data_IF_114994055182
#
_entry.id   IF_114994055182
#
_cell.length_a   1.000
_cell.length_b   1.000
_cell.length_c   1.000
_cell.angle_alpha   90.00
_cell.angle_beta   90.00
_cell.angle_gamma   90.00
#
_symmetry.space_group_name_H-M   'P 1'
#
loop_
_entity.id
_entity.type
_entity.pdbx_description
1 polymer ?
#
# COMPACT_ATOMS: atom_id res chain seq x y z
N UNK A 1 39.81 2.92 68.05
CA UNK A 1 38.83 2.79 67.62
C UNK A 1 37.61 2.76 67.94
N UNK A 2 36.66 4.08 68.20
CA UNK A 2 35.68 3.99 68.76
C UNK A 2 34.42 3.39 68.48
N UNK A 3 33.86 2.88 69.24
CA UNK A 3 32.75 2.04 68.79
C UNK A 3 31.47 3.43 67.97
N UNK A 4 31.52 4.46 68.32
CA UNK A 4 30.76 5.60 67.60
C UNK A 4 31.14 5.60 66.22
N UNK A 5 32.52 5.31 65.27
CA UNK A 5 33.55 5.41 64.53
C UNK A 5 33.34 4.26 63.77
N UNK A 6 32.80 2.99 64.02
CA UNK A 6 32.87 1.96 63.64
C UNK A 6 31.11 1.96 62.82
N UNK A 7 30.22 2.57 63.50
CA UNK A 7 28.89 2.59 63.24
C UNK A 7 29.01 4.15 62.51
N UNK A 8 28.98 4.80 62.53
CA UNK A 8 29.46 6.02 61.12
C UNK A 8 30.26 5.23 60.06
N UNK A 9 31.16 4.49 59.57
CA UNK A 9 31.68 3.95 59.04
C UNK A 9 31.16 3.02 57.92
N UNK A 10 30.09 1.98 58.84
CA UNK A 10 29.94 1.15 58.20
C UNK A 10 27.89 1.45 57.34
N UNK A 11 27.61 2.87 58.38
CA UNK A 11 26.43 3.41 57.56
C UNK A 11 26.85 4.49 56.64
N UNK A 12 27.63 4.91 56.03
CA UNK A 12 28.38 5.20 54.83
C UNK A 12 28.98 4.55 53.77
N UNK A 13 29.77 3.11 54.35
CA UNK A 13 29.80 1.92 53.52
C UNK A 13 29.12 1.54 53.10
N UNK A 14 27.87 0.94 53.68
CA UNK A 14 26.59 0.47 52.92
C UNK A 14 26.61 1.18 51.73
N UNK A 15 25.83 1.75 51.84
CA UNK A 15 24.85 2.33 50.47
C UNK A 15 25.97 3.02 49.30
N UNK A 16 27.24 3.03 49.77
CA UNK A 16 28.16 2.90 48.84
C UNK A 16 28.49 1.82 48.06
N UNK A 17 28.22 0.88 48.79
CA UNK A 17 28.69 -1.14 48.07
C UNK A 17 27.74 -1.11 47.33
N UNK A 18 26.24 -0.94 48.10
CA UNK A 18 25.17 -1.13 47.43
C UNK A 18 24.98 -0.47 46.11
N UNK A 19 25.11 0.82 45.79
CA UNK A 19 25.33 1.81 44.82
C UNK A 19 26.07 1.00 44.00
N UNK A 20 27.59 0.82 43.88
CA UNK A 20 28.57 0.05 43.20
C UNK A 20 27.54 -1.55 42.58
N UNK A 21 27.16 -2.11 43.55
CA UNK A 21 26.28 -3.51 42.82
C UNK A 21 25.08 -3.23 42.13
N UNK A 22 24.76 -2.19 42.40
CA UNK A 22 23.59 -1.68 41.50
C UNK A 22 23.93 -1.36 39.81
N UNK A 23 24.96 -0.71 39.98
CA UNK A 23 25.47 0.11 38.65
C UNK A 23 26.37 -1.12 37.99
N UNK A 24 26.96 -2.56 38.70
CA UNK A 24 27.62 -3.66 38.28
C UNK A 24 26.29 -4.64 37.94
N UNK A 25 25.58 -4.63 38.19
CA UNK A 25 24.26 -5.31 37.70
C UNK A 25 23.65 -4.60 36.50
N UNK A 26 23.13 -3.53 36.24
CA UNK A 26 22.83 -2.50 35.81
C UNK A 26 24.04 -2.73 34.30
N UNK A 27 24.86 -2.63 34.11
CA UNK A 27 25.95 -3.07 33.38
C UNK A 27 25.73 -4.29 32.54
N UNK A 28 25.55 -5.29 34.07
CA UNK A 28 25.51 -6.84 33.16
C UNK A 28 24.25 -7.32 32.46
N UNK A 29 23.71 -6.70 32.94
CA UNK A 29 22.31 -6.61 32.28
C UNK A 29 21.88 -6.04 30.73
N UNK A 30 22.73 -4.93 30.27
CA UNK A 30 22.49 -3.51 29.34
C UNK A 30 23.70 -4.31 28.67
N UNK A 31 24.63 -5.30 28.68
CA UNK A 31 25.96 -4.96 28.12
C UNK A 31 26.30 -6.55 27.58
N UNK A 32 25.86 -7.53 28.46
CA UNK A 32 25.50 -9.47 28.39
C UNK A 32 24.68 -9.68 27.96
N UNK A 33 23.22 -9.10 29.10
CA UNK A 33 22.17 -10.02 28.95
C UNK A 33 20.86 -9.48 27.96
N UNK A 34 21.02 -7.96 27.62
CA UNK A 34 20.21 -7.19 26.30
C UNK A 34 20.82 -7.75 24.91
N UNK A 35 22.01 -7.42 24.95
CA UNK A 35 22.37 -7.90 23.50
C UNK A 35 21.83 -9.35 23.19
N UNK A 36 21.96 -10.11 24.01
CA UNK A 36 21.85 -11.70 24.00
C UNK A 36 20.19 -12.23 23.55
N UNK A 37 19.53 -11.44 24.39
CA UNK A 37 18.13 -11.54 24.50
C UNK A 37 17.78 -11.16 23.11
N UNK A 38 18.30 -10.05 22.67
CA UNK A 38 17.62 -9.09 21.38
C UNK A 38 17.77 -10.23 20.31
N UNK A 39 19.24 -10.66 20.24
CA UNK A 39 19.85 -11.53 19.58
C UNK A 39 19.31 -12.68 19.13
N UNK A 40 18.46 -13.08 20.33
CA UNK A 40 17.73 -14.34 20.48
C UNK A 40 16.08 -14.03 19.65
N UNK A 41 15.95 -13.50 20.23
CA UNK A 41 14.62 -12.44 19.69
C UNK A 41 14.26 -12.16 18.24
N UNK A 42 15.69 -11.68 17.46
CA UNK A 42 15.44 -11.63 16.23
C UNK A 42 15.43 -12.77 15.54
N UNK A 43 16.28 -13.84 15.83
CA UNK A 43 16.74 -15.08 15.61
C UNK A 43 15.46 -16.01 15.68
N UNK A 44 14.95 -16.15 16.56
CA UNK A 44 12.86 -16.50 16.75
C UNK A 44 12.50 -15.52 15.12
N UNK A 45 12.25 -14.29 15.66
CA UNK A 45 11.39 -13.97 14.89
C UNK A 45 11.68 -13.89 13.11
N UNK A 46 12.84 -13.97 12.78
CA UNK A 46 13.84 -14.72 11.57
C UNK A 46 12.75 -15.70 10.82
N UNK A 47 13.30 -16.89 11.69
CA UNK A 47 12.63 -18.14 11.43
C UNK A 47 11.10 -18.45 11.35
N UNK A 48 10.69 -17.07 12.13
CA UNK A 48 8.95 -17.12 11.87
C UNK A 48 8.90 -16.89 10.25
N UNK A 49 9.45 -15.81 10.53
CA UNK A 49 9.27 -15.20 9.32
C UNK A 49 9.58 -16.13 7.94
N UNK A 50 10.41 -17.01 8.07
CA UNK A 50 11.17 -18.17 6.58
C UNK A 50 9.80 -19.21 6.66
N UNK A 51 9.40 -19.54 7.62
CA UNK A 51 7.92 -20.64 7.81
C UNK A 51 7.27 -20.29 7.35
N UNK A 52 6.64 -18.65 8.02
CA UNK A 52 5.13 -18.45 7.09
C UNK A 52 5.70 -17.35 5.77
N UNK A 53 6.52 -17.56 5.45
CA UNK A 53 6.98 -16.86 3.98
C UNK A 53 6.58 -18.24 3.03
N UNK A 54 6.74 -19.56 3.26
CA UNK A 54 6.37 -20.45 2.57
C UNK A 54 4.49 -20.87 2.96
N UNK A 55 4.09 -20.51 3.87
CA UNK A 55 3.01 -20.78 4.02
C UNK A 55 2.14 -18.95 3.64
N UNK A 56 2.36 -18.46 3.46
CA UNK A 56 2.31 -16.62 2.69
C UNK A 56 0.76 -16.97 1.54
N UNK A 57 -0.06 -15.87 1.64
CA UNK A 57 -0.84 -15.23 0.30
C UNK A 57 -0.10 -15.08 -0.78
N UNK A 58 -0.34 -15.59 -1.60
CA UNK A 58 -0.23 -14.85 -3.16
C UNK A 58 -1.60 -15.53 -4.18
N UNK A 59 -2.12 -14.79 -4.97
CA UNK A 59 -3.47 -14.87 -5.71
C UNK A 59 -3.05 -14.18 -6.94
N UNK A 60 -3.12 -15.18 -8.36
CA UNK A 60 -3.16 -14.40 -9.03
C UNK A 60 -4.37 -13.72 -9.85
N UNK A 61 -4.92 -12.78 -9.89
CA UNK A 61 -5.98 -12.12 -10.43
C UNK A 61 -5.75 -11.62 -11.67
N UNK A 62 -6.93 -11.97 -12.54
CA UNK A 62 -7.14 -11.26 -13.71
C UNK A 62 -8.42 -10.54 -13.73
N UNK A 63 -8.00 -9.06 -13.93
CA UNK A 63 -9.00 -8.12 -13.63
C UNK A 63 -9.50 -7.32 -15.43
N UNK A 64 -10.39 -7.30 -15.48
CA UNK A 64 -11.40 -6.75 -16.59
C UNK A 64 -12.27 -5.38 -16.72
N UNK A 65 -12.12 -5.07 -17.67
CA UNK A 65 -12.83 -3.47 -17.95
C UNK A 65 -13.12 -3.57 -19.14
N UNK A 66 -14.10 -2.77 -19.24
CA UNK A 66 -15.00 -3.28 -20.99
C UNK A 66 -15.79 -1.91 -21.09
N UNK A 67 -15.53 -0.68 -22.27
CA UNK A 67 -16.48 0.09 -22.86
C UNK A 67 -17.36 -0.43 -23.02
N UNK A 68 -18.61 0.94 -22.48
CA UNK A 68 -19.76 0.63 -23.57
C UNK A 68 -19.78 0.63 -24.87
N UNK A 69 -20.69 0.14 -25.90
CA UNK A 69 -21.09 0.04 -27.31
C UNK A 69 -20.71 1.79 -28.03
N UNK A 70 -21.28 2.44 -27.00
CA UNK A 70 -21.49 4.21 -27.17
C UNK A 70 -19.54 4.54 -27.08
N UNK A 71 -18.62 3.88 -26.33
CA UNK A 71 -17.39 4.49 -26.57
C UNK A 71 -16.40 3.72 -27.28
N UNK A 72 -17.04 2.54 -28.36
CA UNK A 72 -16.18 1.51 -29.27
C UNK A 72 -16.31 0.29 -28.81
N UNK A 73 -16.81 -0.36 -27.74
CA UNK A 73 -16.79 -1.48 -26.68
C UNK A 73 -15.78 -2.12 -26.91
N UNK A 74 -14.40 -1.25 -26.58
CA UNK A 74 -13.06 -1.88 -26.21
C UNK A 74 -13.12 -2.39 -24.80
N UNK A 75 -12.59 -3.46 -24.79
CA UNK A 75 -12.14 -4.20 -23.53
C UNK A 75 -10.41 -4.20 -23.09
N UNK A 76 -10.25 -3.87 -22.12
CA UNK A 76 -8.58 -3.71 -21.28
C UNK A 76 -8.77 -4.62 -20.45
N UNK A 77 -7.56 -6.01 -20.17
CA UNK A 77 -7.36 -6.87 -19.22
C UNK A 77 -6.25 -6.98 -19.02
N UNK A 78 -6.03 -7.30 -17.36
CA UNK A 78 -4.46 -7.18 -16.93
C UNK A 78 -4.72 -8.40 -15.84
N UNK A 79 -3.84 -9.03 -15.94
CA UNK A 79 -3.20 -10.43 -14.62
C UNK A 79 -2.46 -9.13 -13.46
N UNK A 80 -2.58 -9.52 -12.28
CA UNK A 80 -1.52 -9.14 -12.01
C UNK A 80 -1.34 -10.38 -10.20
N UNK A 81 -0.34 -10.47 -9.92
CA UNK A 81 -0.02 -11.35 -8.31
C UNK A 81 -0.46 -10.02 -7.56
N UNK A 82 -1.09 -10.52 -6.75
CA UNK A 82 -1.60 -10.43 -5.29
C UNK A 82 -0.90 -10.80 -4.08
N UNK A 83 -0.25 -10.12 -3.35
CA UNK A 83 0.58 -11.08 -2.30
C UNK A 83 0.55 -10.75 -1.05
N UNK A 84 0.69 -11.51 0.15
CA UNK A 84 0.01 -10.96 1.86
C UNK A 84 1.38 -11.22 2.64
N UNK A 85 2.19 -10.22 3.30
CA UNK A 85 3.66 -10.76 3.89
C UNK A 85 2.50 -10.91 5.31
N UNK A 86 3.31 -11.89 6.11
CA UNK A 86 3.27 -11.62 7.87
C UNK A 86 4.74 -11.44 8.07
N UNK A 87 4.85 -10.50 9.00
CA UNK A 87 5.90 -9.92 9.69
C UNK A 87 6.12 -10.18 10.85
N UNK A 88 6.78 -11.00 11.72
CA UNK A 88 7.40 -10.70 12.73
C UNK A 88 8.66 -9.46 13.76
N UNK A 89 8.13 -8.70 14.40
CA UNK A 89 8.82 -7.85 15.10
C UNK A 89 9.51 -8.58 16.23
N UNK A 90 10.71 -8.33 16.52
CA UNK A 90 11.28 -8.57 17.75
C UNK A 90 10.16 -7.45 18.78
N UNK A 91 9.82 -8.16 19.65
CA UNK A 91 9.09 -7.75 20.71
C UNK A 91 8.90 -8.22 22.07
N UNK A 92 8.43 -7.76 22.90
CA UNK A 92 9.10 -7.98 24.69
C UNK A 92 8.29 -9.91 24.30
N UNK A 93 8.87 -10.22 25.25
CA UNK A 93 8.65 -11.79 25.25
C UNK A 93 8.01 -12.84 25.90
N UNK A 94 6.48 -11.68 25.52
CA UNK A 94 5.44 -12.58 26.17
C UNK A 94 4.26 -12.75 24.35
N UNK A 95 4.30 -12.68 23.35
CA UNK A 95 3.74 -12.00 22.16
C UNK A 95 3.80 -12.77 21.64
N UNK A 96 3.13 -13.38 20.20
CA UNK A 96 3.46 -13.75 18.93
C UNK A 96 3.60 -12.69 17.97
N UNK A 97 4.61 -12.49 17.38
CA UNK A 97 4.84 -11.81 16.81
C UNK A 97 3.90 -11.33 15.82
N UNK A 98 3.17 -9.79 15.82
CA UNK A 98 1.70 -9.02 15.65
C UNK A 98 2.17 -9.19 13.93
N UNK A 99 1.19 -10.41 13.69
CA UNK A 99 0.66 -10.05 11.75
C UNK A 99 0.02 -8.69 11.27
N UNK A 100 1.05 -8.38 10.16
CA UNK A 100 0.06 -6.89 10.02
C UNK A 100 0.39 -7.56 7.90
N UNK A 101 -0.86 -7.54 7.63
CA UNK A 101 -1.14 -7.93 6.61
C UNK A 101 -0.24 -7.06 5.54
N UNK A 102 0.79 -6.63 4.66
CA UNK A 102 1.03 -5.77 4.03
C UNK A 102 0.06 -6.19 2.77
N UNK A 103 -0.40 -5.40 1.64
CA UNK A 103 -0.66 -5.93 0.48
C UNK A 103 -0.12 -5.62 -0.82
N UNK A 104 0.54 -6.01 -1.41
CA UNK A 104 1.13 -5.49 -2.51
C UNK A 104 0.81 -6.39 -4.33
N UNK A 105 1.03 -5.67 -5.49
CA UNK A 105 0.91 -5.94 -6.51
C UNK A 105 2.02 -5.58 -7.17
N UNK A 106 1.98 -6.43 -7.97
CA UNK A 106 3.11 -6.63 -9.38
C UNK A 106 2.53 -6.14 -10.68
N UNK A 107 1.17 -5.38 -10.33
CA UNK A 107 0.57 -4.89 -11.55
C UNK A 107 0.62 -3.60 -11.84
N UNK A 108 0.16 -3.13 -12.50
CA UNK A 108 -0.07 -1.88 -12.91
C UNK A 108 -0.80 -1.27 -12.23
N UNK A 109 -0.21 -0.04 -11.76
CA UNK A 109 -1.04 1.38 -11.08
C UNK A 109 -2.72 0.87 -11.52
N UNK A 110 -3.05 1.20 -12.66
CA UNK A 110 -3.86 1.72 -13.53
C UNK A 110 -4.32 0.95 -14.54
N UNK A 111 -5.32 0.58 -15.15
CA UNK A 111 -5.66 -0.16 -16.58
C UNK A 111 -6.45 0.85 -17.28
N UNK A 112 -6.31 1.25 -18.55
CA UNK A 112 -6.47 1.88 -19.89
C UNK A 112 -7.20 1.38 -21.13
N UNK A 113 -8.30 2.52 -21.05
CA UNK A 113 -9.18 1.82 -22.33
C UNK A 113 -8.99 3.14 -23.29
N UNK A 114 -9.10 2.94 -24.53
CA UNK A 114 -8.95 4.22 -25.75
C UNK A 114 -9.95 5.31 -25.37
N UNK A 115 -10.18 6.42 -25.41
CA UNK A 115 -11.39 7.21 -25.10
C UNK A 115 -11.62 7.90 -26.03
N UNK A 116 -11.82 7.64 -27.75
CA UNK A 116 -12.21 8.12 -28.75
C UNK A 116 -10.58 8.74 -29.24
N UNK A 117 -10.09 9.58 -29.91
CA UNK A 117 -8.95 9.70 -30.72
C UNK A 117 -7.93 9.99 -29.76
N UNK A 118 -8.26 10.99 -28.95
CA UNK A 118 -7.57 12.21 -28.16
C UNK A 118 -7.58 11.09 -26.67
N UNK A 119 -8.25 10.38 -25.79
CA UNK A 119 -7.86 10.53 -24.42
C UNK A 119 -7.81 9.05 -24.46
N UNK A 120 -7.84 8.55 -22.99
CA UNK A 120 -7.80 7.55 -22.47
C UNK A 120 -8.36 7.55 -21.40
N UNK A 121 -9.70 6.16 -21.34
CA UNK A 121 -10.12 6.29 -19.80
C UNK A 121 -8.97 5.48 -18.68
N UNK A 122 -8.91 5.73 -17.75
CA UNK A 122 -7.97 5.04 -16.72
C UNK A 122 -8.80 4.57 -14.71
N UNK A 123 -8.97 3.57 -15.17
CA UNK A 123 -9.27 2.69 -14.06
C UNK A 123 -8.11 2.42 -13.13
N UNK A 124 -8.32 3.05 -11.44
CA UNK A 124 -7.33 2.66 -10.85
C UNK A 124 -7.51 1.14 -10.22
N UNK A 125 -6.48 0.50 -9.55
CA UNK A 125 -6.41 -0.66 -9.71
C UNK A 125 -5.53 -0.81 -7.91
N UNK A 126 -5.50 0.14 -7.47
CA UNK A 126 -4.97 0.24 -6.09
C UNK A 126 -6.00 -0.53 -4.88
N UNK A 127 -7.17 -0.80 -4.92
CA UNK A 127 -7.78 -1.73 -4.17
C UNK A 127 -7.85 -3.06 -4.48
N UNK A 128 -7.22 -3.73 -5.64
CA UNK A 128 -8.03 -5.00 -6.16
C UNK A 128 -7.15 -5.99 -5.00
N UNK A 129 -6.05 -5.80 -5.01
CA UNK A 129 -4.97 -7.05 -4.11
C UNK A 129 -6.00 -6.68 -2.64
N UNK A 130 -6.36 -5.77 -2.36
CA UNK A 130 -6.85 -5.71 -0.91
C UNK A 130 -8.36 -6.73 -0.75
N UNK A 131 -9.00 -5.90 -1.88
CA UNK A 131 -9.88 -6.79 -2.12
C UNK A 131 -10.04 -8.37 -2.31
N UNK A 132 -9.15 -8.89 -2.95
CA UNK A 132 -8.67 -10.25 -3.52
C UNK A 132 -8.36 -11.06 -2.06
N UNK A 133 -7.18 -10.44 -1.71
CA UNK A 133 -6.78 -11.19 -0.05
C UNK A 133 -7.92 -11.11 0.99
N UNK A 134 -9.33 -10.18 1.05
CA UNK A 134 -9.71 -10.27 1.79
C UNK A 134 -11.19 -11.05 1.57
N UNK A 135 -11.82 -10.91 0.10
CA UNK A 135 -12.75 -11.02 -0.08
C UNK A 135 -13.03 -12.46 -1.06
N UNK A 136 -11.90 -12.36 -2.15
CA UNK A 136 -11.81 -13.21 -3.23
C UNK A 136 -12.46 -14.61 -2.99
N UNK A 137 -12.35 -15.35 -2.00
CA UNK A 137 -12.51 -15.99 -2.65
C UNK A 137 -14.15 -17.28 -1.71
N UNK A 138 -15.04 -15.78 -1.19
CA UNK A 138 -16.04 -15.45 -1.45
C UNK A 138 -16.89 -15.31 -2.74
N UNK A 139 -16.71 -14.45 -3.48
CA UNK A 139 -16.82 -13.92 -4.71
C UNK A 139 -17.01 -14.66 -6.02
N UNK A 140 -18.43 -15.27 -6.72
CA UNK A 140 -18.47 -15.68 -7.75
C UNK A 140 -18.11 -15.12 -8.79
N UNK A 141 -17.71 -15.98 -9.77
CA UNK A 141 -16.69 -15.27 -11.06
C UNK A 141 -17.55 -15.68 -12.25
N UNK A 142 -17.79 -14.41 -13.20
CA UNK A 142 -16.92 -13.28 -13.06
C UNK A 142 -17.64 -12.44 -11.69
N UNK A 143 -16.79 -11.40 -11.16
CA UNK A 143 -17.23 -10.76 -9.84
C UNK A 143 -17.30 -9.31 -10.39
N UNK A 144 -18.16 -8.56 -10.38
CA UNK A 144 -18.11 -7.26 -10.37
C UNK A 144 -18.02 -6.09 -9.43
N UNK A 145 -17.29 -4.92 -9.20
CA UNK A 145 -17.17 -4.33 -7.58
C UNK A 145 -18.26 -3.59 -7.43
N UNK A 146 -17.89 -3.60 -6.04
CA UNK A 146 -19.31 -2.21 -5.70
C UNK A 146 -19.17 -1.12 -6.05
N UNK A 147 -19.72 -0.09 -6.72
CA UNK A 147 -19.89 1.14 -6.86
C UNK A 147 -18.97 2.46 -6.07
N UNK A 148 -18.77 2.15 -4.46
CA UNK A 148 -18.03 3.40 -3.81
C UNK A 148 -16.13 3.06 -4.09
N UNK A 149 -16.38 1.47 -4.50
CA UNK A 149 -14.55 1.74 -4.15
C UNK A 149 -13.66 2.23 -5.18
N UNK A 150 -14.08 2.72 -6.56
CA UNK A 150 -12.99 2.15 -7.58
C UNK A 150 -13.81 3.78 -8.52
N UNK A 151 -12.84 4.77 -8.57
CA UNK A 151 -12.89 6.05 -9.31
C UNK A 151 -12.32 5.78 -10.33
N UNK A 152 -12.73 5.46 -12.16
CA UNK A 152 -11.84 6.07 -13.43
C UNK A 152 -11.93 7.27 -13.77
N UNK A 153 -11.36 7.75 -14.24
CA UNK A 153 -10.52 9.20 -15.01
C UNK A 153 -10.75 8.95 -16.55
N UNK A 154 -10.67 10.44 -17.51
CA UNK A 154 -10.84 10.56 -18.63
C UNK A 154 -9.36 11.09 -18.79
N UNK A 155 -8.24 10.70 -19.17
CA UNK A 155 -7.12 11.61 -19.04
C UNK A 155 -6.57 11.64 -20.17
N UNK A 156 -6.47 12.84 -21.05
CA UNK A 156 -5.66 13.03 -22.70
C UNK A 156 -4.67 12.65 -22.85
N UNK A 157 -4.33 11.85 -24.19
CA UNK A 157 -3.08 11.15 -24.53
C UNK A 157 -1.92 11.74 -23.91
N UNK A 158 -2.01 13.49 -23.63
CA UNK A 158 -0.40 13.96 -23.43
C UNK A 158 -0.61 14.31 -22.15
N UNK A 159 -1.47 13.75 -21.46
CA UNK A 159 -1.70 14.07 -19.75
C UNK A 159 -2.11 15.03 -19.01
N UNK A 160 -2.19 16.42 -19.88
CA UNK A 160 -2.42 17.79 -20.06
C UNK A 160 -3.72 17.94 -19.09
N UNK A 161 -4.78 16.92 -19.30
CA UNK A 161 -5.98 16.86 -18.72
C UNK A 161 -6.61 15.93 -18.52
N UNK A 162 -7.17 15.95 -17.44
CA UNK A 162 -7.98 14.79 -15.89
C UNK A 162 -9.39 14.68 -16.25
N UNK A 163 -10.68 14.35 -16.03
CA UNK A 163 -12.18 14.07 -15.74
C UNK A 163 -12.40 13.29 -15.28
N UNK A 164 -12.94 13.49 -14.21
CA UNK A 164 -13.08 12.29 -12.84
C UNK A 164 -14.47 12.08 -13.29
N UNK A 165 -14.90 10.56 -13.26
CA UNK A 165 -16.33 9.59 -13.55
C UNK A 165 -17.28 9.14 -12.33
N UNK A 166 -16.84 9.26 -11.12
CA UNK A 166 -17.25 8.83 -9.62
C UNK A 166 -18.59 8.48 -9.68
N UNK A 167 -19.25 9.15 -8.74
CA UNK A 167 -20.69 9.64 -8.71
C UNK A 167 -21.13 10.69 -9.11
N UNK A 168 -21.02 10.91 -10.41
CA UNK A 168 -20.91 11.19 -11.28
C UNK A 168 -21.74 13.05 -11.46
N UNK A 169 -21.16 13.80 -11.71
CA UNK A 169 -21.90 15.09 -12.56
C UNK A 169 -21.81 15.95 -13.22
N UNK A 170 -20.87 15.48 -14.58
CA UNK A 170 -20.97 15.81 -15.62
C UNK A 170 -19.62 15.33 -17.02
N UNK A 171 -19.88 13.89 -17.08
CA UNK A 171 -19.41 13.54 -18.31
C UNK A 171 -19.60 12.40 -19.11
N UNK A 172 -20.85 12.89 -20.52
CA UNK A 172 -21.36 12.26 -21.24
C UNK A 172 -21.44 11.65 -22.05
N UNK A 173 -20.20 10.92 -22.41
CA UNK A 173 -19.96 10.19 -23.01
C UNK A 173 -19.39 8.97 -22.55
N UNK A 174 -20.19 7.84 -22.79
CA UNK A 174 -20.36 6.69 -22.57
C UNK A 174 -19.59 5.79 -20.54
N UNK A 175 -20.10 4.61 -20.39
CA UNK A 175 -20.11 4.33 -19.08
C UNK A 175 -18.58 3.60 -19.67
N UNK A 176 -17.96 3.35 -18.82
CA UNK A 176 -16.74 2.29 -18.73
C UNK A 176 -17.87 1.43 -17.40
N UNK A 177 -17.18 0.17 -18.29
CA UNK A 177 -17.85 -0.73 -17.42
C UNK A 177 -16.71 -0.88 -15.70
N UNK A 178 -17.66 -1.29 -14.68
CA UNK A 178 -16.78 -1.49 -13.73
C UNK A 178 -15.78 -2.44 -13.16
N UNK A 179 -14.59 -2.66 -12.69
CA UNK A 179 -13.67 -3.53 -13.00
C UNK A 179 -14.63 -4.94 -12.25
N UNK A 180 -14.33 -5.80 -12.83
CA UNK A 180 -14.64 -7.33 -13.27
C UNK A 180 -13.59 -7.95 -12.80
N UNK A 181 -13.53 -9.09 -12.13
CA UNK A 181 -12.80 -9.99 -11.56
C UNK A 181 -13.27 -10.86 -12.87
N UNK A 182 -12.57 -11.71 -13.41
CA UNK A 182 -12.71 -12.67 -14.39
C UNK A 182 -12.06 -13.97 -13.78
N UNK A 183 -10.87 -14.07 -12.82
CA UNK A 183 -10.31 -15.34 -12.54
C UNK A 183 -9.37 -14.95 -11.52
N UNK A 184 -9.89 -15.76 -10.38
CA UNK A 184 -9.02 -16.10 -8.86
C UNK A 184 -8.31 -17.44 -9.37
N UNK A 185 -6.77 -17.11 -8.61
CA UNK A 185 -6.35 -18.43 -8.63
C UNK A 185 -5.31 -18.12 -7.39
N UNK A 186 -5.34 -18.99 -6.51
CA UNK A 186 -4.28 -19.21 -5.54
C UNK A 186 -3.34 -19.68 -5.75
N UNK A 187 -1.59 -19.26 -5.64
CA UNK A 187 -0.41 -19.64 -5.64
C UNK A 187 0.21 -19.59 -5.17
N UNK A 188 1.15 -20.34 -5.14
CA UNK A 188 2.68 -20.28 -3.55
C UNK A 188 2.91 -18.80 -4.05
N UNK A 189 3.25 -18.46 -2.70
CA UNK A 189 4.05 -16.71 -2.39
C UNK A 189 5.55 -17.42 -3.21
N UNK A 190 6.41 -18.10 -2.82
CA UNK A 190 7.72 -18.31 -3.67
C UNK A 190 7.55 -18.34 -5.07
N UNK A 191 6.50 -18.93 -5.91
CA UNK A 191 6.67 -18.89 -7.38
C UNK A 191 6.00 -17.35 -7.75
N UNK A 192 5.79 -16.61 -6.77
CA UNK A 192 5.40 -15.19 -7.29
C UNK A 192 6.77 -14.26 -6.87
N UNK A 193 7.29 -14.21 -5.46
CA UNK A 193 8.37 -13.38 -5.79
C UNK A 193 9.41 -14.38 -4.96
N UNK A 194 10.95 -13.63 -5.27
CA UNK A 194 11.94 -13.99 -4.23
C UNK A 194 12.05 -14.06 -2.77
N UNK A 195 12.60 -14.43 -2.21
CA UNK A 195 13.14 -14.91 -0.42
C UNK A 195 13.46 -13.57 -0.42
N UNK A 196 14.38 -12.89 -1.16
CA UNK A 196 14.83 -11.14 -0.85
C UNK A 196 13.86 -10.45 -1.27
N UNK A 197 13.20 -10.15 -2.17
CA UNK A 197 12.21 -9.52 -2.56
C UNK A 197 11.11 -9.33 -1.34
N UNK A 198 10.52 -10.59 -0.75
CA UNK A 198 9.64 -11.03 -0.04
C UNK A 198 10.36 -10.30 1.58
N UNK A 199 11.87 -10.64 1.86
CA UNK A 199 12.55 -9.71 3.16
C UNK A 199 12.25 -8.23 3.31
N UNK A 200 12.67 -7.82 2.06
CA UNK A 200 12.52 -6.31 1.73
C UNK A 200 11.40 -5.62 1.81
N UNK A 201 10.16 -6.39 1.74
CA UNK A 201 9.01 -5.56 1.99
C UNK A 201 9.26 -5.27 3.37
N UNK A 202 8.27 -4.00 2.94
CA UNK A 202 8.34 -3.05 4.69
C UNK A 202 6.56 -3.07 4.92
N UNK A 203 6.13 -2.90 5.79
CA UNK A 203 4.68 -2.62 6.72
C UNK A 203 4.32 -1.76 5.84
N UNK A 204 4.08 -1.24 5.47
CA UNK A 204 3.54 -0.12 4.81
C UNK A 204 3.40 -0.12 3.14
N UNK A 205 1.67 -0.43 2.65
CA UNK A 205 1.49 0.02 1.53
C UNK A 205 1.94 0.61 0.74
N UNK A 206 3.18 0.76 -0.25
CA UNK A 206 4.08 1.21 -1.31
C UNK A 206 3.52 0.43 -2.27
N UNK A 207 2.21 1.55 -2.95
CA UNK A 207 2.54 1.33 -4.43
C UNK A 207 3.15 1.41 -5.12
N UNK A 208 4.36 0.39 -5.51
CA UNK A 208 5.24 0.89 -6.34
C UNK A 208 5.34 0.58 -7.67
N UNK A 209 5.47 1.56 -8.16
CA UNK A 209 5.97 2.94 -8.76
C UNK A 209 5.08 3.48 -8.10
N UNK A 210 5.85 4.91 -7.47
CA UNK A 210 5.38 5.60 -6.68
C UNK A 210 3.77 6.09 -7.61
N UNK A 211 3.14 6.70 -6.99
CA UNK A 211 1.85 6.85 -7.13
C UNK A 211 2.03 8.33 -7.97
N UNK A 212 1.78 8.52 -9.45
CA UNK A 212 1.80 9.68 -10.24
C UNK A 212 1.49 10.62 -9.62
N UNK A 213 1.69 11.78 -8.63
CA UNK A 213 1.35 12.95 -8.55
C UNK A 213 0.05 13.14 -9.60
N UNK A 214 -0.78 12.90 -9.14
CA UNK A 214 -2.25 13.03 -9.70
C UNK A 214 -2.33 14.78 -9.19
N UNK A 215 -2.14 15.49 -10.70
CA UNK A 215 -1.64 16.64 -10.51
C UNK A 215 -2.70 17.39 -10.13
N UNK A 216 -2.45 17.86 -8.98
CA UNK A 216 -3.64 18.73 -8.46
C UNK A 216 -2.93 19.70 -7.49
N UNK A 217 -4.06 20.98 -7.90
CA UNK A 217 -4.07 22.05 -7.50
C UNK A 217 -2.88 23.11 -7.05
N UNK A 218 -1.55 23.59 -7.92
CA UNK A 218 -0.39 23.89 -7.37
C UNK A 218 0.24 25.45 -7.53
N UNK A 219 -0.40 26.21 -7.33
CA UNK A 219 0.66 27.65 -7.98
C UNK A 219 1.36 27.94 -7.05
N UNK A 220 2.78 28.02 -8.08
CA UNK A 220 3.47 29.02 -7.50
C UNK A 220 4.66 29.05 -9.02
N UNK A 221 4.10 29.70 -10.08
CA UNK A 221 5.47 30.45 -10.94
C UNK A 221 4.57 30.90 -12.06
N UNK A 222 4.65 31.77 -12.85
CA UNK A 222 3.38 32.53 -14.71
C UNK A 222 4.24 31.70 -15.61
N UNK A 223 4.59 31.11 -15.54
CA UNK A 223 4.99 30.39 -16.74
C UNK A 223 4.19 28.89 -16.46
N UNK A 224 3.57 28.39 -18.30
CA UNK A 224 2.46 27.14 -17.93
C UNK A 224 1.26 27.13 -17.54
N UNK A 225 0.50 26.95 -18.78
CA UNK A 225 -1.26 27.06 -18.60
C UNK A 225 -1.70 26.17 -18.09
N UNK A 226 -2.69 25.64 -17.05
CA UNK A 226 -4.35 25.75 -17.19
C UNK A 226 -4.63 24.99 -15.84
N UNK A 227 -5.14 25.79 -14.95
CA UNK A 227 -5.43 25.43 -13.58
C UNK A 227 -6.26 26.49 -13.10
N UNK A 228 -8.35 25.68 -13.53
CA UNK A 228 -9.13 26.03 -12.50
C UNK A 228 -10.47 26.57 -12.50
N UNK A 229 -11.18 25.24 -12.22
CA UNK A 229 -12.59 25.92 -11.39
C UNK A 229 -12.94 27.01 -11.92
N UNK A 230 -13.60 27.06 -13.39
CA UNK A 230 -14.45 28.29 -13.74
C UNK A 230 -14.79 27.97 -15.36
N UNK A 231 -16.00 27.79 -15.22
CA UNK A 231 -16.13 26.95 -16.86
C UNK A 231 -16.10 28.00 -18.10
N UNK A 232 -14.88 28.66 -18.03
CA UNK A 232 -15.08 29.95 -18.83
C UNK A 232 -13.55 30.30 -19.42
N UNK A 233 -12.39 29.65 -18.94
CA UNK A 233 -11.10 29.20 -19.67
C UNK A 233 -10.50 28.68 -21.11
N UNK A 234 -10.06 29.34 -21.35
CA UNK A 234 -9.51 28.76 -22.94
C UNK A 234 -9.45 27.29 -23.10
N UNK A 235 -9.01 26.61 -21.99
CA UNK A 235 -8.81 25.25 -21.66
C UNK A 235 -10.57 24.29 -22.14
N UNK A 236 -12.00 25.26 -21.67
CA UNK A 236 -12.87 24.93 -21.78
C UNK A 236 -13.25 23.91 -22.75
N UNK A 237 -13.38 24.39 -24.15
CA UNK A 237 -13.45 23.77 -25.16
C UNK A 237 -12.93 22.73 -25.41
N UNK A 238 -11.55 22.38 -25.10
CA UNK A 238 -10.87 20.99 -25.26
C UNK A 238 -11.42 20.18 -24.22
N UNK A 239 -11.51 20.64 -22.72
CA UNK A 239 -12.26 19.90 -21.89
C UNK A 239 -13.87 19.52 -22.21
N UNK A 240 -14.98 19.84 -22.58
CA UNK A 240 -16.07 19.47 -23.38
C UNK A 240 -15.83 18.02 -24.16
N UNK A 241 -14.66 18.71 -25.20
CA UNK A 241 -14.64 17.18 -26.13
C UNK A 241 -14.10 16.29 -25.97
N UNK A 242 -13.08 16.30 -24.44
CA UNK A 242 -12.70 15.13 -23.88
C UNK A 242 -13.53 14.60 -22.82
N UNK A 243 -14.55 15.26 -22.22
CA UNK A 243 -15.08 14.80 -21.00
C UNK A 243 -16.43 14.72 -21.59
N UNK A 244 -16.90 15.20 -22.70
CA UNK A 244 -18.28 15.04 -23.41
C UNK A 244 -19.44 15.72 -23.02
N UNK A 245 -19.42 16.78 -22.15
CA UNK A 245 -20.53 17.30 -21.50
C UNK A 245 -20.19 19.00 -21.98
N UNK A 246 -20.90 19.85 -21.91
CA UNK A 246 -20.84 20.97 -21.62
C UNK A 246 -20.80 21.51 -20.26
N UNK A 247 -19.71 22.70 -19.88
CA UNK A 247 -19.06 22.80 -18.59
C UNK A 247 -19.83 24.51 -18.58
N UNK A 248 -20.91 24.39 -18.75
CA UNK A 248 -21.86 25.19 -18.08
C UNK A 248 -22.51 25.16 -16.60
#
# INVERSE_FOLDING_TARGET
MSKLSKIVLVLISTPIILSILFVARYILDFTFFYPNQYARLQTEAKMWNQEYWETGYASRVTVQVTSDEMLGGNTATVVMNCYGKRFATAHSANGPPSSGITTMSDGPDNLGIPFGPEAMHITSLRSVCWDILMHGDEWPLPHVTQDDYHWSDIVAKDQSLVCYLGDKSKTSRGEVSRLTFVSIEQVPLRETISNEEYSSLRKQNASYPPQTRKHYWEARAPETQCWRIGGTGACAPRAETICGTPLN
#
